data_IF_262825375402
#
_entry.id   IF_262825375402
#
_cell.length_a   1.000
_cell.length_b   1.000
_cell.length_c   1.000
_cell.angle_alpha   90.00
_cell.angle_beta   90.00
_cell.angle_gamma   90.00
#
_symmetry.space_group_name_H-M   'P 1'
#
loop_
_entity.id
_entity.type
_entity.pdbx_description
1 polymer ?
#
# COMPACT_ATOMS: atom_id res chain seq x y z
N UNK A 1 17.17 10.66 17.74
CA UNK A 1 18.06 11.54 16.92
C UNK A 1 17.79 12.62 16.55
N UNK A 2 18.41 13.44 17.49
CA UNK A 2 18.46 14.83 17.27
C UNK A 2 17.82 15.65 15.55
N UNK A 3 17.47 16.76 16.01
CA UNK A 3 17.08 17.54 14.37
C UNK A 3 18.29 17.87 13.63
N UNK A 4 19.70 17.82 14.32
CA UNK A 4 20.27 18.27 13.69
C UNK A 4 21.38 17.56 12.90
N UNK A 5 21.45 16.30 13.79
CA UNK A 5 21.56 15.04 12.88
C UNK A 5 21.32 14.43 12.05
N UNK A 6 19.34 14.46 12.28
CA UNK A 6 18.63 14.13 11.14
C UNK A 6 19.28 14.98 9.96
N UNK A 7 19.42 16.24 10.27
CA UNK A 7 19.21 17.11 8.99
C UNK A 7 21.02 16.98 8.44
N UNK A 8 21.97 16.80 8.95
CA UNK A 8 22.67 16.27 8.72
C UNK A 8 23.28 14.97 7.73
N UNK A 9 21.79 13.88 7.94
CA UNK A 9 22.48 12.90 6.81
C UNK A 9 21.20 12.99 5.82
N UNK A 10 20.19 14.08 6.00
CA UNK A 10 19.31 14.29 4.82
C UNK A 10 20.20 15.31 3.63
N UNK A 11 21.48 16.58 4.08
CA UNK A 11 22.08 17.36 3.35
C UNK A 11 23.01 15.84 2.80
N UNK A 12 23.76 14.92 3.33
CA UNK A 12 25.09 14.05 2.82
C UNK A 12 23.77 13.19 1.76
N UNK A 13 23.03 12.74 2.02
CA UNK A 13 22.35 11.71 0.42
C UNK A 13 21.84 12.86 -0.33
N UNK A 14 22.07 13.99 -0.02
CA UNK A 14 21.47 15.27 -1.42
C UNK A 14 19.98 15.47 -1.56
N UNK A 15 19.31 14.97 -0.43
CA UNK A 15 18.13 15.57 -0.35
C UNK A 15 17.80 16.79 0.34
N UNK A 16 17.21 17.94 -0.42
CA UNK A 16 16.71 18.84 0.01
C UNK A 16 15.66 18.86 1.20
N UNK A 17 15.96 19.68 2.22
CA UNK A 17 15.00 20.04 3.57
C UNK A 17 14.40 21.11 3.40
N UNK A 18 13.44 20.60 2.92
CA UNK A 18 12.11 21.78 3.19
C UNK A 18 12.38 22.61 4.41
N UNK A 19 12.33 24.15 4.20
CA UNK A 19 11.77 24.58 5.87
C UNK A 19 10.52 25.77 5.77
N UNK A 20 10.36 25.92 6.75
CA UNK A 20 9.41 27.08 6.24
C UNK A 20 9.52 28.36 6.14
N UNK A 21 9.02 29.21 5.60
CA UNK A 21 9.37 30.63 4.78
C UNK A 21 9.04 31.64 6.14
N UNK A 22 8.55 31.02 6.82
CA UNK A 22 8.43 31.82 8.08
C UNK A 22 8.64 30.61 9.27
N UNK A 23 9.28 31.37 10.50
CA UNK A 23 9.70 30.29 11.32
C UNK A 23 8.41 30.42 12.28
N UNK A 24 7.75 28.93 12.76
CA UNK A 24 7.09 29.37 13.78
C UNK A 24 6.98 30.39 14.48
N UNK A 25 6.09 31.56 14.47
CA UNK A 25 5.72 32.23 15.91
C UNK A 25 6.22 31.66 17.37
N UNK A 26 6.88 32.01 18.24
CA UNK A 26 6.97 31.40 19.51
C UNK A 26 5.43 31.13 20.11
N UNK A 27 4.65 30.08 19.45
CA UNK A 27 3.63 29.81 20.24
C UNK A 27 4.03 29.62 21.70
N UNK A 28 3.51 29.76 22.43
CA UNK A 28 3.66 29.63 24.29
C UNK A 28 2.52 28.06 24.27
N UNK A 29 3.49 27.38 24.87
CA UNK A 29 2.90 26.00 24.75
C UNK A 29 1.54 26.27 25.68
N UNK A 30 0.72 25.90 25.50
CA UNK A 30 -0.75 25.30 25.81
C UNK A 30 -0.42 24.30 26.15
N UNK A 31 -0.19 23.49 27.44
CA UNK A 31 -0.38 22.38 27.48
C UNK A 31 -1.43 21.89 27.55
N UNK A 32 -2.51 21.49 26.45
CA UNK A 32 -3.54 20.60 26.27
C UNK A 32 -3.24 19.41 26.73
N UNK A 33 -3.28 18.56 28.06
CA UNK A 33 -3.47 17.48 28.62
C UNK A 33 -4.81 16.61 27.74
N UNK A 34 -4.47 15.98 27.11
CA UNK A 34 -5.47 15.15 26.63
C UNK A 34 -5.48 13.76 27.67
N UNK A 35 -6.42 14.20 28.69
CA UNK A 35 -6.29 12.94 29.35
C UNK A 35 -7.16 11.74 28.52
N UNK A 36 -6.48 10.53 28.74
CA UNK A 36 -6.19 9.57 28.34
C UNK A 36 -6.93 8.44 29.57
N UNK A 37 -8.00 7.96 29.52
CA UNK A 37 -8.37 6.91 30.54
C UNK A 37 -7.54 6.31 30.56
N UNK A 38 -6.40 5.44 31.82
CA UNK A 38 -5.83 4.51 31.96
C UNK A 38 -6.37 3.27 31.41
N UNK A 39 -5.75 2.61 30.70
CA UNK A 39 -6.68 1.20 30.13
C UNK A 39 -6.16 0.25 31.78
N UNK A 40 -7.04 -0.64 32.05
CA UNK A 40 -6.67 -1.75 33.09
C UNK A 40 -5.75 -2.21 32.94
N UNK A 41 -4.23 -2.34 33.61
CA UNK A 41 -3.53 -3.15 33.71
C UNK A 41 -4.07 -4.57 34.40
N UNK A 42 -4.00 -5.41 34.01
CA UNK A 42 -4.45 -7.20 34.58
C UNK A 42 -2.68 -7.59 34.42
N UNK A 43 -2.27 -7.73 35.92
CA UNK A 43 -1.29 -7.72 36.23
C UNK A 43 -1.13 -9.78 36.39
N UNK A 44 -0.73 -10.62 35.66
CA UNK A 44 -0.86 -12.16 35.71
C UNK A 44 1.04 -12.26 36.53
N UNK A 45 0.79 -12.88 37.16
CA UNK A 45 1.75 -13.14 37.88
C UNK A 45 2.96 -13.78 37.17
N UNK A 46 4.45 -13.92 37.10
CA UNK A 46 5.02 -14.44 36.48
C UNK A 46 5.47 -16.07 37.18
N UNK A 47 5.34 -16.33 38.48
CA UNK A 47 5.34 -17.57 38.77
C UNK A 47 4.13 -19.00 38.74
N UNK A 48 3.37 -18.89 37.93
CA UNK A 48 2.54 -19.69 37.42
C UNK A 48 3.05 -20.14 35.49
N UNK A 49 4.19 -19.39 34.97
CA UNK A 49 4.84 -20.40 33.84
C UNK A 49 5.87 -21.66 34.47
N UNK A 50 6.35 -22.14 35.33
CA UNK A 50 7.23 -23.03 35.69
C UNK A 50 6.95 -24.39 36.42
N UNK A 51 6.08 -25.02 36.18
CA UNK A 51 5.12 -26.42 36.32
C UNK A 51 4.40 -26.87 35.44
N UNK A 52 5.36 -27.59 34.57
CA UNK A 52 5.35 -28.52 34.03
C UNK A 52 5.98 -28.93 32.46
N UNK A 53 7.17 -29.77 32.92
CA UNK A 53 8.03 -30.23 32.21
C UNK A 53 8.04 -31.86 32.31
N UNK A 54 7.03 -32.38 31.74
CA UNK A 54 7.08 -34.04 31.53
C UNK A 54 6.97 -34.01 30.05
N UNK A 55 8.37 -34.91 29.45
CA UNK A 55 8.25 -35.87 28.17
C UNK A 55 7.85 -35.25 26.73
N UNK A 56 9.84 -35.31 26.30
CA UNK A 56 9.36 -35.35 24.77
C UNK A 56 9.89 -36.62 24.27
N UNK A 57 8.78 -37.07 23.44
CA UNK A 57 9.34 -38.43 22.31
C UNK A 57 10.34 -38.11 21.47
N UNK A 58 11.20 -38.72 21.41
CA UNK A 58 12.41 -38.35 20.40
C UNK A 58 12.05 -39.14 19.34
N UNK A 59 11.99 -38.51 17.83
CA UNK A 59 11.40 -39.70 16.86
C UNK A 59 13.11 -39.48 16.23
N UNK A 60 13.02 -40.54 15.14
CA UNK A 60 14.27 -40.37 14.58
C UNK A 60 14.19 -39.96 13.55
N UNK A 61 15.75 -40.05 12.97
CA UNK A 61 16.34 -38.96 12.01
C UNK A 61 15.31 -39.78 10.11
N UNK A 62 15.41 -38.75 9.57
CA UNK A 62 15.13 -39.24 8.55
C UNK A 62 16.52 -39.40 7.05
N UNK A 63 16.19 -39.97 6.60
CA UNK A 63 16.74 -41.03 5.39
C UNK A 63 17.41 -39.78 4.54
N UNK A 64 18.25 -39.99 3.63
CA UNK A 64 18.44 -39.10 2.39
C UNK A 64 17.57 -39.58 1.22
N UNK A 65 16.76 -38.72 0.82
CA UNK A 65 16.09 -38.95 -0.57
C UNK A 65 16.61 -37.92 -1.65
N UNK A 66 17.52 -38.34 -2.40
CA UNK A 66 17.79 -37.65 -3.49
C UNK A 66 16.93 -37.71 -4.73
N UNK A 67 15.81 -36.52 -4.82
CA UNK A 67 15.16 -36.50 -5.63
C UNK A 67 15.40 -35.55 -6.95
N UNK A 68 15.50 -35.86 -7.84
CA UNK A 68 15.98 -35.21 -8.73
C UNK A 68 15.27 -33.99 -9.55
N UNK A 69 15.90 -33.32 -9.71
CA UNK A 69 15.41 -32.03 -10.58
C UNK A 69 14.73 -31.85 -11.97
N UNK A 70 13.71 -32.49 -11.67
CA UNK A 70 12.91 -31.79 -13.17
C UNK A 70 12.13 -30.22 -12.74
N UNK A 71 13.10 -29.82 -13.53
CA UNK A 71 12.20 -28.48 -14.19
C UNK A 71 10.86 -28.71 -14.32
N UNK A 72 9.80 -28.12 -13.16
CA UNK A 72 8.39 -28.15 -13.33
C UNK A 72 8.35 -26.81 -14.42
N UNK A 73 7.91 -26.55 -15.58
CA UNK A 73 7.64 -25.43 -16.37
C UNK A 73 6.64 -24.93 -15.36
N UNK A 74 6.15 -24.32 -14.29
CA UNK A 74 5.02 -23.72 -13.90
C UNK A 74 4.40 -22.61 -15.23
N UNK A 75 3.32 -22.91 -15.98
CA UNK A 75 2.62 -21.80 -16.67
C UNK A 75 2.75 -20.18 -15.89
N UNK A 76 3.83 -19.58 -16.13
CA UNK A 76 3.69 -17.94 -15.90
C UNK A 76 2.36 -17.40 -16.57
N UNK A 77 1.61 -17.24 -15.03
CA UNK A 77 0.62 -16.39 -15.64
C UNK A 77 1.27 -14.90 -16.09
N UNK A 78 0.81 -14.73 -17.45
CA UNK A 78 1.15 -13.63 -17.66
C UNK A 78 0.21 -12.36 -17.63
N UNK A 79 0.40 -11.12 -17.49
CA UNK A 79 -0.07 -10.17 -17.50
C UNK A 79 -1.52 -9.55 -18.87
N UNK A 80 -2.74 -9.16 -18.45
CA UNK A 80 -3.40 -8.71 -19.14
C UNK A 80 -2.98 -8.20 -20.74
N UNK A 81 -3.23 -8.80 -21.74
CA UNK A 81 -2.80 -7.08 -23.05
C UNK A 81 -3.80 -6.35 -23.00
N UNK A 82 -3.84 -5.09 -22.46
CA UNK A 82 -4.69 -4.15 -22.57
C UNK A 82 -4.32 -2.71 -23.36
N UNK A 83 -3.13 -3.13 -23.99
CA UNK A 83 -2.62 -2.04 -24.82
C UNK A 83 -3.46 -1.12 -25.71
N UNK A 84 -4.70 -1.97 -26.44
CA UNK A 84 -5.42 -1.25 -27.17
C UNK A 84 -6.74 -1.04 -26.78
N UNK A 85 -6.95 -1.43 -25.41
CA UNK A 85 -8.62 -1.09 -24.82
C UNK A 85 -8.72 0.54 -24.46
N UNK A 86 -9.99 0.71 -24.79
CA UNK A 86 -10.29 2.18 -24.46
C UNK A 86 -10.84 2.41 -22.89
N UNK A 87 -10.58 3.54 -22.67
CA UNK A 87 -11.18 3.59 -21.01
C UNK A 87 -12.68 2.93 -20.39
N UNK A 88 -13.14 2.98 -21.43
CA UNK A 88 -14.33 1.63 -20.74
C UNK A 88 -14.58 0.34 -20.77
N UNK A 89 -13.66 -0.38 -22.24
CA UNK A 89 -12.79 -1.66 -21.88
C UNK A 89 -12.13 -1.90 -20.86
N UNK A 90 -11.24 -0.78 -20.59
CA UNK A 90 -10.12 -1.13 -19.53
C UNK A 90 -10.73 -0.93 -18.80
N UNK A 91 -11.79 -0.41 -18.02
CA UNK A 91 -12.39 -0.23 -16.84
C UNK A 91 -13.50 -1.64 -16.62
N UNK A 92 -13.85 -1.83 -17.51
CA UNK A 92 -14.08 -3.00 -17.50
C UNK A 92 -13.83 -4.40 -17.62
N UNK A 93 -12.73 -4.86 -18.27
CA UNK A 93 -11.48 -5.88 -17.70
C UNK A 93 -11.12 -5.76 -17.05
N UNK A 94 -11.12 -4.58 -15.96
CA UNK A 94 -10.22 -4.70 -14.21
C UNK A 94 -11.51 -5.55 -13.58
N UNK A 95 -12.80 -4.80 -13.51
CA UNK A 95 -13.96 -5.34 -13.18
C UNK A 95 -14.12 -6.88 -12.99
N UNK A 96 -14.07 -7.42 -14.59
CA UNK A 96 -14.18 -8.67 -14.46
C UNK A 96 -13.01 -9.92 -14.62
N UNK A 97 -11.55 -8.83 -13.94
CA UNK A 97 -10.43 -9.67 -13.82
C UNK A 97 -10.59 -10.83 -12.48
N UNK A 98 -10.17 -11.70 -12.58
CA UNK A 98 -9.73 -12.50 -11.45
C UNK A 98 -8.28 -13.27 -11.56
N UNK A 99 -7.09 -12.97 -12.34
CA UNK A 99 -5.77 -13.28 -13.01
C UNK A 99 -5.00 -13.69 -11.73
N UNK A 100 -5.57 -12.58 -10.55
CA UNK A 100 -4.83 -13.10 -8.78
C UNK A 100 -5.72 -13.60 -8.02
N UNK A 101 -5.22 -14.34 -6.87
CA UNK A 101 -5.95 -14.98 -5.71
C UNK A 101 -6.70 -13.41 -4.98
N UNK A 102 -6.92 -12.30 -5.39
CA UNK A 102 -7.20 -11.05 -4.52
C UNK A 102 -8.29 -10.73 -4.91
N UNK A 103 -8.99 -11.47 -6.66
CA UNK A 103 -10.69 -11.31 -6.61
C UNK A 103 -11.37 -11.91 -5.83
N UNK A 104 -10.87 -12.94 -4.72
CA UNK A 104 -11.66 -13.40 -4.59
C UNK A 104 -12.35 -13.32 -2.45
N UNK A 105 -11.23 -12.11 -2.22
CA UNK A 105 -11.56 -11.22 -1.06
C UNK A 105 -11.95 -9.73 -1.19
N UNK A 106 -11.89 -9.18 -2.02
CA UNK A 106 -11.93 -8.12 -3.04
C UNK A 106 -13.39 -7.50 -2.75
N UNK A 107 -14.37 -6.27 -1.97
CA UNK A 107 -15.58 -6.11 -2.29
C UNK A 107 -15.84 -5.92 -3.36
N UNK A 108 -14.74 -4.89 -4.19
CA UNK A 108 -14.87 -4.51 -5.48
C UNK A 108 -13.47 -3.89 -5.77
N UNK A 109 -13.12 -3.71 -7.31
CA UNK A 109 -11.72 -3.21 -7.45
C UNK A 109 -12.32 -1.61 -8.05
N UNK A 110 -10.86 -1.36 -7.43
CA UNK A 110 -10.75 0.44 -7.41
C UNK A 110 -9.77 0.82 -8.47
N UNK A 111 -10.22 1.26 -9.45
CA UNK A 111 -9.82 1.37 -11.24
C UNK A 111 -8.73 2.67 -10.87
N UNK A 112 -9.74 3.99 -10.70
CA UNK A 112 -8.85 4.99 -10.85
C UNK A 112 -9.50 6.15 -10.68
N UNK A 113 -9.59 7.50 -10.29
CA UNK A 113 -10.02 8.58 -10.52
C UNK A 113 -9.39 9.77 -10.66
N UNK A 114 -10.80 10.64 -11.42
CA UNK A 114 -9.80 12.12 -11.54
C UNK A 114 -9.40 12.60 -13.12
N UNK A 115 -8.92 13.96 -13.54
CA UNK A 115 -9.02 13.84 -14.65
C UNK A 115 -7.97 13.40 -15.80
N UNK A 116 -8.52 12.92 -16.74
CA UNK A 116 -8.23 11.30 -17.76
C UNK A 116 -7.36 12.39 -18.61
N UNK A 117 -7.06 13.72 -18.47
CA UNK A 117 -6.28 14.65 -19.29
C UNK A 117 -4.99 14.83 -18.43
N UNK A 118 -4.94 14.34 -17.54
CA UNK A 118 -4.22 15.35 -16.36
C UNK A 118 -3.15 15.44 -16.71
N UNK A 119 -2.35 16.20 -16.51
CA UNK A 119 -0.55 16.59 -16.09
C UNK A 119 -0.12 15.41 -15.36
N UNK A 120 -0.41 15.50 -14.16
CA UNK A 120 0.22 14.84 -12.93
C UNK A 120 -0.73 13.61 -12.78
N UNK A 121 0.02 12.67 -13.13
CA UNK A 121 -0.72 10.82 -12.31
C UNK A 121 -0.16 10.84 -11.39
N UNK A 122 -1.24 10.36 -9.90
CA UNK A 122 -0.42 9.98 -8.64
C UNK A 122 -0.81 8.25 -8.47
N UNK A 123 0.44 7.56 -8.41
CA UNK A 123 -0.19 6.04 -7.97
C UNK A 123 0.68 5.62 -6.83
N UNK A 124 -0.29 5.30 -5.94
CA UNK A 124 -0.55 4.50 -4.84
C UNK A 124 0.33 2.68 -4.72
N UNK A 125 0.27 2.19 -4.17
CA UNK A 125 0.35 0.75 -4.13
C UNK A 125 -0.89 -0.52 -4.42
N UNK A 126 -2.19 -0.14 -3.61
CA UNK A 126 -2.95 -0.95 -3.42
C UNK A 126 -3.93 -0.03 -2.59
N UNK A 127 -5.67 -0.90 -3.08
CA UNK A 127 -6.21 -0.19 -1.95
C UNK A 127 -6.58 -0.17 -1.34
N UNK A 128 -7.03 0.57 0.00
CA UNK A 128 -7.32 0.10 1.74
C UNK A 128 -8.53 -0.55 1.82
N UNK A 129 -9.09 -0.59 2.85
CA UNK A 129 -10.58 -1.14 3.40
C UNK A 129 -11.35 -0.10 2.69
N UNK A 130 -11.72 1.17 3.39
CA UNK A 130 -12.31 2.62 2.53
C UNK A 130 -12.15 2.46 0.93
N UNK A 131 -11.25 2.19 0.77
CA UNK A 131 -11.22 2.26 -0.71
C UNK A 131 -11.61 1.38 -1.59
N UNK A 132 -11.82 -0.58 -0.70
CA UNK A 132 -12.80 -1.43 -1.44
C UNK A 132 -13.80 -0.91 -1.17
N UNK A 133 -14.26 -1.05 0.26
CA UNK A 133 -15.53 -0.35 -0.19
C UNK A 133 -16.27 0.57 -0.86
N UNK A 134 -15.78 1.56 -1.19
CA UNK A 134 -16.06 2.65 -1.66
C UNK A 134 -16.23 2.86 -3.46
N UNK A 135 -15.12 2.04 -3.76
CA UNK A 135 -14.60 1.61 -5.26
C UNK A 135 -13.63 3.26 -5.70
N UNK A 136 -13.06 4.02 -5.14
CA UNK A 136 -12.68 5.53 -5.18
C UNK A 136 -11.41 5.22 -4.48
N UNK A 137 -10.26 5.42 -5.35
CA UNK A 137 -9.01 5.63 -4.89
C UNK A 137 -8.89 6.75 -3.89
N UNK A 138 -7.52 6.32 -2.77
CA UNK A 138 -7.00 7.17 -1.51
C UNK A 138 -8.69 8.08 -0.75
N UNK A 139 -9.34 7.40 -0.25
CA UNK A 139 -10.51 7.73 0.23
C UNK A 139 -10.44 7.46 2.23
N UNK A 140 -9.56 7.36 2.17
CA UNK A 140 -9.01 6.77 3.32
C UNK A 140 -7.94 7.78 4.54
N UNK A 141 -7.57 7.34 5.76
CA UNK A 141 -6.47 8.60 6.30
C UNK A 141 -5.68 9.08 5.49
N UNK A 142 -4.60 8.10 4.56
CA UNK A 142 -3.65 8.64 3.83
C UNK A 142 -4.45 9.12 2.29
N UNK A 143 -5.58 8.91 1.95
CA UNK A 143 -5.95 10.21 1.33
C UNK A 143 -6.66 11.57 1.74
N UNK A 144 -6.87 11.76 2.65
CA UNK A 144 -6.84 12.77 3.42
C UNK A 144 -5.65 13.87 3.47
N UNK A 145 -4.71 13.33 3.72
CA UNK A 145 -3.38 13.55 3.97
C UNK A 145 -2.73 14.02 2.22
N UNK A 146 -2.97 12.89 1.24
CA UNK A 146 -2.65 13.19 -0.36
C UNK A 146 -3.44 14.72 -0.28
N UNK A 147 -4.82 14.80 0.07
CA UNK A 147 -5.80 16.02 -0.26
C UNK A 147 -5.40 17.57 0.17
N UNK A 148 -4.39 17.25 1.07
CA UNK A 148 -3.62 18.34 1.80
C UNK A 148 -2.79 18.77 1.51
N UNK A 149 -1.60 18.01 0.98
CA UNK A 149 -0.35 18.08 -0.24
C UNK A 149 -0.74 18.39 -1.48
N UNK A 150 -2.05 18.04 -1.83
CA UNK A 150 -2.46 18.68 -3.33
C UNK A 150 -2.88 20.35 -3.15
N UNK A 151 -3.78 20.33 -1.81
CA UNK A 151 -4.28 21.78 -1.94
C UNK A 151 -3.08 22.52 -1.46
N UNK A 152 -1.94 22.12 -0.89
CA UNK A 152 -0.45 22.98 -0.40
C UNK A 152 0.03 23.31 -1.65
N UNK A 153 -0.09 22.51 -2.50
CA UNK A 153 0.59 22.79 -4.22
C UNK A 153 -0.12 23.82 -5.01
N UNK A 154 -1.59 24.16 -4.18
CA UNK A 154 -2.75 24.82 -5.42
C UNK A 154 -2.93 23.81 -6.56
N UNK A 155 -3.65 22.77 -6.45
CA UNK A 155 -3.64 21.66 -6.90
C UNK A 155 -5.19 21.26 -6.73
N UNK A 156 -6.24 21.21 -7.53
CA UNK A 156 -7.40 20.76 -6.93
C UNK A 156 -7.33 19.11 -7.31
N UNK A 157 -7.99 17.97 -6.24
CA UNK A 157 -7.78 16.65 -6.56
C UNK A 157 -8.49 16.15 -7.51
N UNK A 158 -9.41 16.68 -8.25
CA UNK A 158 -9.78 16.52 -9.88
C UNK A 158 -9.34 17.07 -10.97
N UNK A 159 -7.93 17.65 -10.72
CA UNK A 159 -6.71 17.92 -11.66
C UNK A 159 -5.80 17.28 -11.93
N UNK A 160 -5.68 15.91 -11.33
CA UNK A 160 -4.92 14.80 -11.22
C UNK A 160 -5.37 13.54 -11.19
N UNK A 161 -4.40 12.51 -12.00
CA UNK A 161 -5.67 11.42 -11.98
C UNK A 161 -4.72 10.74 -10.74
N UNK A 162 -5.33 9.62 -10.08
CA UNK A 162 -4.87 9.12 -8.85
C UNK A 162 -5.40 7.45 -9.43
N UNK A 163 -4.33 6.65 -9.05
CA UNK A 163 -4.75 5.22 -9.24
C UNK A 163 -3.50 4.21 -8.36
N UNK A 164 -3.73 2.89 -8.31
CA UNK A 164 -2.80 1.99 -8.00
C UNK A 164 -2.52 0.86 -9.00
N UNK A 165 -1.20 0.53 -8.08
CA UNK A 165 -0.30 -0.73 -8.96
C UNK A 165 -1.31 -1.59 -8.79
N UNK A 166 -2.22 -2.12 -7.78
CA UNK A 166 -2.73 -2.98 -7.09
C UNK A 166 -4.33 -2.58 -7.92
N UNK A 167 -5.27 -3.53 -8.46
CA UNK A 167 -6.75 -2.62 -8.51
C UNK A 167 -7.71 -3.67 -7.35
N UNK A 168 -6.94 -4.16 -6.90
CA UNK A 168 -7.61 -4.96 -5.66
C UNK A 168 -7.29 -4.67 -4.15
N UNK A 169 -7.83 -4.88 -3.02
CA UNK A 169 -7.17 -4.93 -1.63
C UNK A 169 -6.60 -5.67 -1.45
N UNK A 170 -5.22 -6.33 -0.82
CA UNK A 170 -4.68 -7.42 -0.16
C UNK A 170 -5.78 -7.64 1.14
N UNK A 171 -5.74 -9.35 1.59
CA UNK A 171 -6.34 -9.56 2.55
C UNK A 171 -5.36 -8.63 3.69
N UNK A 172 -6.16 -7.99 5.06
CA UNK A 172 -5.10 -7.72 5.94
C UNK A 172 -4.75 -5.75 5.59
N UNK A 173 -5.10 -5.68 4.60
CA UNK A 173 -4.18 -4.62 4.22
C UNK A 173 -2.69 -4.61 4.15
N UNK A 174 -2.72 -6.13 3.51
CA UNK A 174 -0.72 -6.65 3.61
C UNK A 174 -0.13 -6.32 2.43
N UNK A 175 0.93 -5.60 2.60
CA UNK A 175 1.76 -5.56 0.79
C UNK A 175 1.57 -6.51 0.01
N UNK A 176 1.76 -5.24 -1.38
CA UNK A 176 1.20 -6.15 -2.48
C UNK A 176 2.75 -7.56 -2.23
N UNK A 177 2.27 -8.33 -2.78
CA UNK A 177 3.30 -9.73 -4.04
C UNK A 177 3.69 -9.17 -4.94
N UNK A 178 4.93 -9.56 -4.95
CA UNK A 178 5.64 -9.12 -6.72
C UNK A 178 4.69 -9.89 -7.87
N UNK A 179 3.89 -10.98 -7.65
CA UNK A 179 3.42 -11.86 -8.30
C UNK A 179 1.71 -11.29 -9.04
N UNK A 180 0.64 -10.63 -7.90
CA UNK A 180 0.27 -9.71 -7.86
C UNK A 180 0.40 -8.68 -8.38
N UNK A 181 1.13 -7.84 -8.47
CA UNK A 181 1.50 -6.57 -8.86
C UNK A 181 1.81 -6.52 -10.51
N UNK A 182 2.93 -8.01 -10.62
CA UNK A 182 2.80 -8.22 -12.31
C UNK A 182 1.89 -8.25 -12.76
N UNK A 183 0.82 -9.16 -12.05
CA UNK A 183 -0.36 -9.62 -13.26
C UNK A 183 -1.30 -8.83 -13.33
N UNK A 184 -1.27 -7.58 -12.09
CA UNK A 184 -2.16 -5.95 -12.14
C UNK A 184 -1.49 -5.10 -13.41
N UNK A 185 -0.46 -5.10 -13.46
CA UNK A 185 0.91 -4.25 -14.40
C UNK A 185 -0.04 -3.62 -15.66
N UNK A 186 -0.21 -4.52 -16.60
CA UNK A 186 -1.16 -4.14 -17.64
C UNK A 186 -2.13 -2.93 -17.67
N UNK A 187 -2.79 -3.39 -16.67
CA UNK A 187 -4.23 -1.88 -16.66
C UNK A 187 -3.50 -0.96 -16.20
N UNK A 188 -2.55 -0.67 -15.53
CA UNK A 188 -1.48 0.56 -15.29
C UNK A 188 -0.75 1.23 -16.19
N UNK A 189 -0.08 -0.11 -16.79
CA UNK A 189 0.38 0.47 -18.03
C UNK A 189 -0.62 1.06 -18.83
N UNK A 190 -1.60 0.99 -18.86
CA UNK A 190 -2.00 0.81 -19.90
C UNK A 190 -3.63 2.41 -19.75
N UNK A 191 -3.87 2.61 -18.15
CA UNK A 191 -3.70 4.13 -17.78
C UNK A 191 -2.94 5.18 -17.97
N UNK A 192 -1.60 4.54 -17.53
CA UNK A 192 -0.49 5.57 -18.36
C UNK A 192 -0.50 6.29 -19.76
N UNK A 193 -0.42 5.13 -20.21
CA UNK A 193 -0.70 5.44 -21.62
C UNK A 193 -2.30 6.06 -21.89
N UNK A 194 -3.17 5.53 -21.57
CA UNK A 194 -4.27 6.63 -22.24
C UNK A 194 -4.03 8.19 -21.18
N UNK A 195 -3.97 8.33 -20.43
CA UNK A 195 -3.27 9.63 -19.26
C UNK A 195 -2.54 10.64 -20.40
N UNK A 196 -1.36 10.01 -20.40
CA UNK A 196 0.00 10.73 -21.19
C UNK A 196 0.55 11.67 -20.13
N UNK A 197 0.60 11.56 -18.96
CA UNK A 197 1.42 12.76 -17.82
C UNK A 197 2.44 13.12 -18.40
N UNK A 198 2.71 14.46 -18.03
CA UNK A 198 4.23 14.84 -18.36
C UNK A 198 5.12 14.97 -17.11
#
# INVERSE_FOLDING_TARGET
MDLQTRNQYMKAMGIPVWMPRVPPADEEQQDETYDVPPAPAQHISLEQRLAQTTDIPTAPPPAPVTEKTTESVIPVKIAPDCSQLNWSQLQQSVVDCQLCGLHKSRAQTVFGAGDTQSDWMIIGEAPGAEEDKQGQPFVGRAGKLLNNMLAAMGLPRNAVYISNVLKCRPPNNRDPKADEAALCRGYLERQIALVNPK
#
